data_IF_744991554222
#
_entry.id   IF_744991554222
#
_cell.length_a   1.000
_cell.length_b   1.000
_cell.length_c   1.000
_cell.angle_alpha   90.00
_cell.angle_beta   90.00
_cell.angle_gamma   90.00
#
_symmetry.space_group_name_H-M   'P 1'
#
loop_
_entity.id
_entity.type
_entity.pdbx_description
1 polymer ?
#
# COMPACT_ATOMS: atom_id res chain seq x y z
N UNK A 1 -20.88 2.99 7.01
CA UNK A 1 -22.43 2.96 7.67
C UNK A 1 -22.47 4.62 6.83
N UNK A 2 -23.67 4.86 6.25
CA UNK A 2 -23.45 5.33 5.15
C UNK A 2 -24.17 6.68 5.80
N UNK A 3 -24.64 7.06 7.07
CA UNK A 3 -24.05 8.65 8.34
C UNK A 3 -22.75 8.66 8.90
N UNK A 4 -22.21 7.99 9.18
CA UNK A 4 -21.01 8.34 9.65
C UNK A 4 -20.55 9.91 9.14
N UNK A 5 -19.65 10.79 10.45
CA UNK A 5 -19.55 10.65 11.42
C UNK A 5 -21.19 10.77 12.30
N UNK A 6 -22.52 10.89 11.74
CA UNK A 6 -23.46 10.84 12.63
C UNK A 6 -24.51 9.36 12.98
N UNK A 7 -24.81 9.51 13.95
CA UNK A 7 -25.15 8.33 15.19
C UNK A 7 -24.08 6.75 14.56
N UNK A 8 -22.99 7.07 15.02
CA UNK A 8 -21.56 6.15 14.81
C UNK A 8 -20.58 6.74 16.50
N UNK A 9 -20.31 5.78 17.27
CA UNK A 9 -20.64 4.43 17.20
C UNK A 9 -22.69 3.95 17.61
N UNK A 10 -22.81 3.02 17.12
CA UNK A 10 -24.35 2.84 18.00
C UNK A 10 -24.34 1.42 18.09
N UNK A 11 -25.68 0.66 18.56
CA UNK A 11 -26.09 -0.34 19.02
C UNK A 11 -25.56 -1.80 17.82
N UNK A 12 -25.64 -1.32 17.02
CA UNK A 12 -25.59 -2.44 15.56
C UNK A 12 -23.91 -2.48 15.34
N UNK A 13 -22.82 -0.94 15.65
CA UNK A 13 -21.96 -0.55 14.73
C UNK A 13 -21.28 -0.20 16.20
N UNK A 14 -21.16 -0.99 17.47
CA UNK A 14 -20.07 -0.27 18.43
C UNK A 14 -18.98 -0.42 18.60
N UNK A 15 -18.27 -0.31 17.64
CA UNK A 15 -16.75 -0.71 17.39
C UNK A 15 -15.84 0.62 16.22
N UNK A 16 -15.06 1.21 16.82
CA UNK A 16 -14.38 1.90 15.81
C UNK A 16 -14.01 1.63 14.65
N UNK A 17 -14.32 2.54 13.26
CA UNK A 17 -14.17 1.48 11.97
C UNK A 17 -12.57 1.50 11.78
N UNK A 18 -11.55 2.00 12.09
CA UNK A 18 -10.20 2.02 11.88
C UNK A 18 -9.79 2.69 13.27
N UNK A 19 -8.74 2.32 13.03
CA UNK A 19 -7.42 2.40 14.48
C UNK A 19 -6.23 2.92 13.94
N UNK A 20 -5.83 4.05 14.52
CA UNK A 20 -4.25 4.57 14.08
C UNK A 20 -3.39 4.58 15.14
N UNK A 21 -2.71 3.48 15.32
CA UNK A 21 -1.93 3.28 16.53
C UNK A 21 -0.93 4.49 16.63
N UNK A 22 -0.46 5.32 17.86
CA UNK A 22 -0.22 6.82 17.83
C UNK A 22 -1.22 7.46 18.20
N UNK A 23 -0.55 9.02 18.42
CA UNK A 23 -0.97 10.50 18.45
C UNK A 23 -1.69 10.95 17.54
N UNK A 24 -1.70 10.53 16.00
CA UNK A 24 -1.29 11.17 15.10
C UNK A 24 -2.76 10.69 13.79
N UNK A 25 -3.78 11.27 13.67
CA UNK A 25 -4.90 10.31 12.74
C UNK A 25 -3.94 10.47 11.51
N UNK A 26 -4.38 8.89 10.67
CA UNK A 26 -3.87 8.39 9.29
C UNK A 26 -4.82 9.23 8.66
N UNK A 27 -4.05 10.30 7.30
CA UNK A 27 -4.51 10.75 6.51
C UNK A 27 -5.03 9.60 5.40
N UNK A 28 -4.66 8.21 5.22
CA UNK A 28 -4.95 7.14 4.76
C UNK A 28 -6.97 6.51 5.41
N UNK A 29 -6.70 6.90 5.91
CA UNK A 29 -8.64 7.38 6.65
C UNK A 29 -9.41 8.55 6.77
N UNK A 30 -8.83 9.18 5.87
CA UNK A 30 -9.87 10.21 5.80
C UNK A 30 -10.46 10.28 4.58
N UNK A 31 -11.48 10.24 4.83
CA UNK A 31 -12.94 10.42 4.11
C UNK A 31 -13.18 11.73 3.76
N UNK A 32 -14.51 12.00 2.72
CA UNK A 32 -15.12 12.58 2.12
C UNK A 32 -15.62 13.71 3.43
N UNK A 33 -16.48 13.12 4.15
CA UNK A 33 -17.45 13.92 5.43
C UNK A 33 -16.17 13.71 6.57
N UNK A 34 -15.27 12.77 7.41
CA UNK A 34 -14.72 12.76 8.40
C UNK A 34 -13.38 11.60 8.63
N UNK A 35 -12.71 12.32 9.20
CA UNK A 35 -11.44 10.91 9.27
C UNK A 35 -12.38 9.84 9.66
N UNK A 36 -11.97 8.54 9.44
CA UNK A 36 -12.94 7.33 10.06
C UNK A 36 -11.75 6.66 11.01
N UNK A 37 -10.79 7.23 11.67
CA UNK A 37 -9.69 6.50 12.25
C UNK A 37 -9.99 7.19 13.65
N UNK A 38 -9.84 6.38 15.00
CA UNK A 38 -9.09 6.91 16.22
C UNK A 38 -7.53 6.89 16.12
N UNK A 39 -7.19 7.85 17.06
CA UNK A 39 -6.24 7.42 17.65
C UNK A 39 -5.78 6.69 18.77
N UNK A 40 -4.45 5.80 18.95
CA UNK A 40 -4.69 4.93 19.87
C UNK A 40 -3.05 4.65 20.54
N UNK A 41 -2.74 5.43 21.63
CA UNK A 41 -1.50 4.38 21.99
C UNK A 41 -1.18 3.55 22.64
N UNK A 42 -2.34 3.37 23.79
CA UNK A 42 -2.25 2.73 25.05
C UNK A 42 -3.41 2.67 25.25
N UNK A 43 -4.34 1.05 24.52
CA UNK A 43 -5.60 0.62 24.99
C UNK A 43 -5.93 0.74 26.57
N UNK A 44 -5.00 0.61 27.38
CA UNK A 44 -5.52 0.89 29.33
C UNK A 44 -5.15 1.89 29.29
N UNK A 45 -4.95 3.03 28.68
CA UNK A 45 -5.13 4.75 28.91
C UNK A 45 -5.88 5.29 28.34
N UNK A 46 -7.09 5.43 28.68
CA UNK A 46 -8.40 5.29 28.09
C UNK A 46 -8.99 6.79 29.45
N UNK A 47 -8.96 8.30 28.70
CA UNK A 47 -9.21 9.27 29.84
C UNK A 47 -10.84 9.43 29.15
N UNK A 48 -12.22 9.20 29.97
CA UNK A 48 -13.35 10.05 28.91
C UNK A 48 -12.71 11.79 29.45
N UNK A 49 -13.08 12.30 28.05
CA UNK A 49 -13.03 13.72 27.80
C UNK A 49 -14.85 14.31 28.16
N UNK A 50 -14.39 15.82 28.33
CA UNK A 50 -15.66 16.26 29.09
C UNK A 50 -16.35 16.83 27.69
N UNK A 51 -17.78 16.14 27.27
CA UNK A 51 -18.72 16.75 26.59
C UNK A 51 -19.34 18.01 26.36
N UNK A 52 -19.06 18.62 27.46
CA UNK A 52 -19.44 20.05 27.74
C UNK A 52 -21.01 20.01 28.12
N UNK A 53 -21.24 21.05 28.14
CA UNK A 53 -23.27 21.56 28.58
C UNK A 53 -23.64 21.36 26.76
N UNK A 54 -24.86 20.32 27.02
CA UNK A 54 -26.02 20.49 25.97
C UNK A 54 -26.76 21.59 25.92
N UNK A 55 -26.60 21.87 24.68
CA UNK A 55 -27.37 23.23 24.35
C UNK A 55 -27.57 23.38 22.54
N UNK A 56 -28.41 24.21 22.35
CA UNK A 56 -29.05 24.85 20.78
C UNK A 56 -27.58 24.99 19.99
N UNK A 57 -27.51 24.56 18.71
CA UNK A 57 -26.36 24.72 18.14
C UNK A 57 -26.99 25.64 17.35
N UNK A 58 -26.40 27.28 16.96
CA UNK A 58 -26.99 27.91 15.81
C UNK A 58 -25.80 27.84 14.86
N UNK A 59 -26.99 27.55 13.72
CA UNK A 59 -26.35 27.27 12.34
C UNK A 59 -25.41 28.43 11.90
N UNK A 60 -24.51 28.80 12.21
CA UNK A 60 -23.15 29.84 11.51
C UNK A 60 -21.54 28.58 12.13
N UNK A 61 -20.91 29.38 11.60
CA UNK A 61 -19.52 28.17 11.68
C UNK A 61 -18.99 27.82 12.62
N UNK A 62 -19.16 28.78 13.61
CA UNK A 62 -19.20 28.61 15.02
C UNK A 62 -19.89 26.85 16.08
N UNK A 63 -21.39 27.41 15.05
CA UNK A 63 -21.85 26.06 15.92
C UNK A 63 -21.44 24.94 14.86
N UNK A 64 -21.44 25.04 14.17
CA UNK A 64 -20.64 23.80 13.20
C UNK A 64 -19.86 23.07 13.58
N UNK A 65 -18.10 23.89 14.29
CA UNK A 65 -17.67 23.68 14.81
C UNK A 65 -17.33 23.32 15.74
N UNK A 66 -18.84 23.26 16.60
CA UNK A 66 -18.71 23.32 18.00
C UNK A 66 -20.03 21.70 18.27
N UNK A 67 -20.56 21.67 17.06
CA UNK A 67 -21.18 20.54 16.24
C UNK A 67 -20.05 19.45 16.43
N UNK A 68 -19.07 19.47 15.70
CA UNK A 68 -17.72 18.83 15.47
C UNK A 68 -17.42 18.03 16.58
N UNK A 69 -16.95 19.03 17.42
CA UNK A 69 -15.76 18.99 18.12
C UNK A 69 -16.93 17.90 19.72
N UNK A 70 -18.30 18.16 19.84
CA UNK A 70 -19.03 17.74 20.51
C UNK A 70 -19.12 15.93 19.94
N UNK A 71 -19.29 15.84 19.00
CA UNK A 71 -19.42 14.68 18.07
C UNK A 71 -18.46 13.81 18.86
N UNK A 72 -17.35 14.84 18.12
CA UNK A 72 -15.87 13.49 18.18
C UNK A 72 -15.70 12.98 19.56
N UNK A 73 -15.90 14.11 20.53
CA UNK A 73 -15.66 13.74 21.93
C UNK A 73 -17.01 12.54 22.86
N UNK A 74 -18.04 12.76 21.92
CA UNK A 74 -18.60 11.54 22.40
C UNK A 74 -18.66 10.10 21.23
N UNK A 75 -18.34 10.17 20.32
CA UNK A 75 -17.51 9.40 19.35
C UNK A 75 -16.46 8.50 20.38
N UNK A 76 -15.26 9.47 20.70
CA UNK A 76 -13.96 9.14 21.69
C UNK A 76 -14.17 8.86 22.95
N UNK A 77 -15.30 8.88 23.62
CA UNK A 77 -15.72 8.34 25.01
C UNK A 77 -16.63 6.77 24.60
N UNK A 78 -17.53 6.98 23.33
CA UNK A 78 -18.03 5.37 22.99
C UNK A 78 -17.16 4.25 22.87
N UNK A 79 -16.04 5.05 22.10
CA UNK A 79 -15.11 3.84 21.40
C UNK A 79 -14.50 3.78 22.83
N UNK A 80 -13.58 4.54 23.70
CA UNK A 80 -12.84 3.93 24.45
C UNK A 80 -13.32 2.90 25.32
N UNK A 81 -14.83 2.55 25.55
CA UNK A 81 -15.13 1.57 26.36
C UNK A 81 -14.97 1.00 25.81
N UNK A 82 -15.45 0.56 24.25
CA UNK A 82 -15.32 -0.94 23.74
C UNK A 82 -13.65 -1.09 23.36
N UNK A 83 -12.92 -0.36 23.16
CA UNK A 83 -11.55 -0.61 23.12
C UNK A 83 -10.91 -1.55 24.90
N UNK A 84 -11.05 -0.48 25.82
CA UNK A 84 -10.89 -1.20 26.91
C UNK A 84 -11.45 -2.48 27.10
N UNK A 85 -12.97 -3.00 26.92
CA UNK A 85 -13.39 -4.04 27.10
C UNK A 85 -12.52 -5.24 26.54
N UNK A 86 -12.22 -4.70 25.00
CA UNK A 86 -11.35 -5.96 23.95
C UNK A 86 -10.42 -6.08 24.57
N UNK A 87 -9.01 -4.66 24.96
CA UNK A 87 -7.99 -4.76 25.77
C UNK A 87 -7.96 -5.76 26.90
N UNK A 88 -8.83 -5.44 27.81
CA UNK A 88 -9.22 -6.15 29.24
C UNK A 88 -9.38 -7.93 28.74
N UNK A 89 -9.89 -7.71 27.68
CA UNK A 89 -10.47 -9.87 27.34
C UNK A 89 -9.78 -10.05 26.10
N UNK A 90 -8.44 -9.57 25.78
CA UNK A 90 -7.50 -10.04 25.02
C UNK A 90 -6.49 -10.64 25.79
N UNK A 91 -5.72 -11.14 24.66
CA UNK A 91 -4.34 -12.00 24.99
C UNK A 91 -3.06 -11.53 24.01
N UNK A 92 -1.82 -11.59 24.63
CA UNK A 92 -1.08 -11.78 24.01
C UNK A 92 -0.30 -13.27 23.88
N UNK A 93 0.20 -14.34 23.22
CA UNK A 93 0.63 -15.44 23.40
C UNK A 93 2.35 -15.53 22.95
N UNK A 94 2.67 -14.59 22.40
CA UNK A 94 4.04 -14.40 22.35
C UNK A 94 4.99 -13.08 22.96
N UNK A 95 6.22 -13.23 22.60
CA UNK A 95 7.28 -12.26 23.20
C UNK A 95 7.61 -11.22 21.70
N UNK A 96 6.95 -10.33 22.22
CA UNK A 96 7.14 -9.21 20.95
C UNK A 96 8.52 -7.95 21.38
N UNK A 97 9.22 -8.18 20.60
CA UNK A 97 10.94 -7.66 20.25
C UNK A 97 10.78 -6.29 21.49
N UNK A 98 11.47 -5.97 22.73
CA UNK A 98 11.58 -4.65 23.21
C UNK A 98 12.35 -3.86 22.57
N UNK A 99 12.07 -2.67 22.64
CA UNK A 99 12.17 -1.07 21.69
C UNK A 99 12.58 -1.16 20.08
N UNK A 100 11.21 -2.20 19.79
CA UNK A 100 10.88 -1.89 18.48
C UNK A 100 9.10 -1.32 18.63
N UNK A 101 9.16 0.31 18.05
CA UNK A 101 7.85 0.67 18.05
C UNK A 101 6.90 0.33 17.43
N UNK A 102 7.06 -0.43 16.55
CA UNK A 102 6.01 -1.35 15.79
C UNK A 102 5.94 -2.94 15.96
N UNK A 103 6.65 -3.70 16.84
CA UNK A 103 6.31 -4.54 17.51
C UNK A 103 4.83 -4.19 18.90
N UNK A 104 5.73 -3.21 19.31
CA UNK A 104 4.77 -2.62 20.32
C UNK A 104 3.08 -2.13 19.96
N UNK A 105 3.50 -1.78 18.91
CA UNK A 105 2.02 -1.12 17.96
C UNK A 105 1.18 -2.80 17.67
N UNK A 106 1.89 -3.29 17.17
CA UNK A 106 1.47 -4.69 16.92
C UNK A 106 0.82 -5.29 17.88
N UNK A 107 1.52 -5.51 18.69
CA UNK A 107 1.12 -6.06 20.15
C UNK A 107 -0.41 -6.26 20.73
N UNK A 108 -0.34 -4.46 20.39
CA UNK A 108 -1.51 -3.83 21.04
C UNK A 108 -2.87 -3.80 20.22
N UNK A 109 -2.68 -4.32 18.65
CA UNK A 109 -3.52 -4.55 17.84
C UNK A 109 -3.42 -5.97 17.71
N UNK A 110 -2.98 -7.38 17.73
CA UNK A 110 -3.13 -8.25 18.72
C UNK A 110 -3.64 -8.72 19.45
N UNK A 111 -3.63 -8.34 20.54
CA UNK A 111 -4.64 -7.84 21.67
C UNK A 111 -6.07 -7.65 21.60
N UNK A 112 -5.95 -6.34 21.14
CA UNK A 112 -7.78 -5.87 20.82
C UNK A 112 -8.36 -6.79 19.94
N UNK A 113 -7.62 -7.66 18.56
CA UNK A 113 -8.66 -8.46 17.75
C UNK A 113 -9.14 -9.51 18.34
N UNK A 114 -7.76 -9.93 19.29
CA UNK A 114 -8.52 -11.01 20.38
C UNK A 114 -9.09 -10.89 21.46
N UNK A 115 -9.77 -9.75 21.93
CA UNK A 115 -10.38 -9.65 22.93
C UNK A 115 -11.90 -9.31 22.23
N UNK A 116 -11.80 -9.27 20.84
CA UNK A 116 -13.02 -9.28 20.11
C UNK A 116 -13.41 -8.10 19.16
N UNK A 117 -12.22 -7.11 19.44
CA UNK A 117 -12.95 -5.83 18.86
C UNK A 117 -12.80 -5.91 17.39
N UNK A 118 -14.12 -5.65 17.01
CA UNK A 118 -14.88 -5.45 14.96
C UNK A 118 -13.81 -4.58 14.61
N UNK A 119 -13.15 -3.54 14.67
CA UNK A 119 -12.76 -2.50 14.10
C UNK A 119 -11.89 -3.08 12.80
N UNK A 120 -12.05 -2.64 11.36
CA UNK A 120 -11.68 -3.19 10.00
C UNK A 120 -10.77 -2.95 9.95
N UNK A 121 -9.83 -1.87 10.15
CA UNK A 121 -8.40 -1.65 9.83
C UNK A 121 -7.64 -0.81 10.81
N UNK A 122 -6.76 -1.52 10.85
CA UNK A 122 -5.30 -0.74 12.14
C UNK A 122 -4.09 -0.16 11.38
N UNK A 123 -3.94 1.23 11.50
CA UNK A 123 -2.86 1.55 10.80
C UNK A 123 -1.72 1.43 11.66
N UNK A 124 -0.35 0.64 11.54
CA UNK A 124 0.89 0.72 12.92
C UNK A 124 1.96 1.53 11.38
N UNK A 125 2.77 2.44 12.13
CA UNK A 125 4.07 3.41 11.68
C UNK A 125 5.08 2.87 12.27
N UNK A 126 6.09 2.82 11.38
CA UNK A 126 7.23 2.94 11.59
C UNK A 126 7.99 4.06 10.35
N UNK A 127 8.97 4.93 11.26
CA UNK A 127 9.53 5.69 10.79
C UNK A 127 11.19 6.07 10.51
N UNK A 128 12.01 6.64 10.23
CA UNK A 128 12.83 6.73 9.90
C UNK A 128 13.53 6.57 8.25
N UNK A 129 12.93 5.76 7.79
CA UNK A 129 12.88 5.48 6.32
C UNK A 129 13.50 6.89 5.72
N UNK A 130 13.78 8.16 5.92
CA UNK A 130 13.48 9.48 4.91
C UNK A 130 15.53 9.30 5.44
N UNK A 131 16.11 8.15 4.69
CA UNK A 131 17.97 8.42 5.28
C UNK A 131 18.44 9.35 3.78
N UNK A 132 18.82 10.21 3.21
CA UNK A 132 19.71 10.84 2.70
C UNK A 132 21.00 11.06 3.11
N UNK A 133 21.56 10.06 3.61
CA UNK A 133 22.68 10.39 4.54
C UNK A 133 22.96 9.23 5.46
N UNK A 134 24.42 8.25 5.06
CA UNK A 134 25.16 7.03 5.69
C UNK A 134 23.61 6.22 6.05
N UNK A 135 23.09 6.04 4.96
CA UNK A 135 21.80 5.26 5.01
C UNK A 135 22.32 3.61 5.38
N UNK A 136 23.49 3.14 4.72
CA UNK A 136 24.32 2.28 5.23
C UNK A 136 25.36 2.47 5.43
N UNK A 137 26.33 1.57 6.06
CA UNK A 137 27.57 1.70 6.43
C UNK A 137 28.28 1.49 4.96
N UNK A 138 29.52 2.00 4.99
CA UNK A 138 30.24 1.91 3.79
C UNK A 138 31.31 0.75 3.83
N UNK A 139 30.76 0.04 2.79
CA UNK A 139 31.28 -1.22 2.09
C UNK A 139 30.48 -2.31 2.95
N UNK A 140 29.34 -2.13 3.74
CA UNK A 140 28.51 -3.15 4.20
C UNK A 140 27.30 -2.67 4.33
N UNK A 141 26.34 -3.08 2.89
CA UNK A 141 24.86 -2.57 2.50
C UNK A 141 24.11 -3.88 3.40
N UNK A 142 24.37 -4.82 4.64
CA UNK A 142 23.68 -5.22 5.26
C UNK A 142 23.78 -4.58 6.98
N UNK A 143 24.29 -3.27 6.93
CA UNK A 143 23.99 -2.59 8.35
C UNK A 143 24.28 -1.39 7.75
N UNK A 144 23.73 -0.32 8.80
CA UNK A 144 23.00 1.09 8.59
C UNK A 144 21.54 0.97 9.58
N UNK A 145 21.29 2.42 9.00
CA UNK A 145 19.99 2.99 9.50
C UNK A 145 18.78 2.35 8.89
N UNK A 146 19.01 2.02 7.66
CA UNK A 146 18.20 1.20 6.72
C UNK A 146 18.16 0.01 7.17
N UNK A 147 19.25 -0.99 6.99
CA UNK A 147 18.79 -2.06 7.78
C UNK A 147 18.73 -3.02 9.02
N UNK A 148 18.81 -1.54 9.73
CA UNK A 148 17.85 -1.80 11.09
C UNK A 148 16.61 -1.36 11.33
N UNK A 149 15.87 -0.68 10.56
CA UNK A 149 14.91 -0.29 10.36
C UNK A 149 14.37 -1.66 9.49
N UNK A 150 15.00 -2.43 8.44
CA UNK A 150 14.28 -4.01 7.96
C UNK A 150 14.46 -4.88 8.82
N UNK A 151 15.27 -4.77 9.60
CA UNK A 151 15.19 -5.51 11.15
C UNK A 151 14.78 -5.83 11.99
N UNK A 152 13.87 -4.16 12.18
CA UNK A 152 12.90 -3.99 12.61
C UNK A 152 11.14 -3.92 12.35
N UNK A 153 11.16 -4.01 10.91
CA UNK A 153 9.87 -4.49 10.57
C UNK A 153 9.71 -6.27 10.07
N UNK A 154 10.84 -6.54 9.81
CA UNK A 154 11.34 -8.17 10.08
C UNK A 154 10.84 -9.36 11.42
N UNK A 155 11.44 -8.34 12.08
CA UNK A 155 11.23 -9.10 13.49
C UNK A 155 9.77 -9.30 14.13
N UNK A 156 9.11 -7.34 14.05
CA UNK A 156 8.13 -7.12 14.40
C UNK A 156 6.72 -8.33 14.10
N UNK A 157 7.05 -8.44 12.33
CA UNK A 157 5.78 -9.22 11.89
C UNK A 157 6.01 -10.18 12.37
N UNK A 158 7.47 -10.73 12.09
CA UNK A 158 7.38 -12.24 12.81
C UNK A 158 6.84 -12.70 14.07
N UNK A 159 6.66 -11.60 14.77
CA UNK A 159 6.18 -12.19 16.36
C UNK A 159 4.55 -11.71 16.16
N UNK A 160 4.33 -10.88 15.26
CA UNK A 160 2.90 -10.49 15.20
C UNK A 160 2.30 -11.91 14.67
N UNK A 161 2.73 -12.16 13.35
CA UNK A 161 2.15 -13.75 12.41
C UNK A 161 2.14 -14.77 13.71
N UNK A 162 3.24 -14.79 14.13
CA UNK A 162 3.07 -16.09 15.17
C UNK A 162 2.48 -15.94 16.43
N UNK A 163 2.01 -14.42 17.17
CA UNK A 163 0.46 -14.32 17.97
C UNK A 163 -0.91 -14.55 17.38
N UNK A 164 -0.93 -14.13 16.11
CA UNK A 164 -1.81 -14.36 15.61
C UNK A 164 -2.30 -15.67 15.48
N UNK A 165 -0.96 -16.56 14.67
CA UNK A 165 -1.76 -18.25 14.97
C UNK A 165 -1.41 -18.61 15.88
N UNK A 166 -0.88 -18.34 16.90
CA UNK A 166 -1.22 -18.95 18.25
C UNK A 166 -3.00 -18.81 18.76
N UNK A 167 -3.28 -17.37 18.96
CA UNK A 167 -4.00 -17.20 19.15
C UNK A 167 -5.61 -17.56 18.30
N UNK A 168 -5.25 -18.53 16.84
CA UNK A 168 -6.16 -19.14 16.04
C UNK A 168 -6.77 -17.72 15.21
N UNK A 169 -6.18 -16.62 15.38
CA UNK A 169 -6.92 -15.53 14.39
C UNK A 169 -6.12 -14.98 12.81
N UNK A 170 -4.81 -16.23 12.49
CA UNK A 170 -3.86 -15.58 11.31
C UNK A 170 -5.31 -15.66 9.74
N UNK A 171 -6.31 -16.66 10.08
CA UNK A 171 -6.88 -16.42 8.93
C UNK A 171 -7.99 -15.23 8.65
N UNK A 172 -7.96 -14.05 9.98
CA UNK A 172 -8.73 -13.00 9.76
C UNK A 172 -7.79 -11.97 9.88
N UNK A 173 -6.20 -11.98 9.82
CA UNK A 173 -5.41 -10.66 9.40
C UNK A 173 -5.05 -10.75 8.01
N UNK A 174 -4.97 -9.71 7.16
CA UNK A 174 -3.81 -9.45 6.24
C UNK A 174 -3.25 -8.21 6.66
N UNK A 175 -1.87 -7.91 6.44
CA UNK A 175 -0.87 -6.74 6.60
C UNK A 175 -0.88 -6.37 5.50
N UNK A 176 -0.88 -5.25 4.69
CA UNK A 176 0.05 -4.59 3.86
C UNK A 176 1.13 -3.14 4.24
N UNK A 177 2.68 -3.10 3.69
CA UNK A 177 2.74 -1.99 3.74
C UNK A 177 2.00 -1.02 2.72
N UNK A 178 2.72 0.64 2.97
CA UNK A 178 2.77 0.87 1.99
C UNK A 178 3.65 2.29 2.31
N UNK A 179 4.12 2.60 1.56
CA UNK A 179 5.00 4.22 1.77
C UNK A 179 4.84 5.38 0.35
N UNK A 180 5.49 6.34 0.69
CA UNK A 180 5.05 7.69 0.12
C UNK A 180 5.77 8.08 -0.99
N UNK A 181 6.99 7.25 -0.50
CA UNK A 181 8.29 7.46 -1.74
C UNK A 181 9.00 6.24 -1.86
N UNK A 182 9.51 5.71 -2.78
CA UNK A 182 10.67 4.68 -2.79
C UNK A 182 12.17 5.76 -3.18
N UNK A 183 13.10 4.68 -3.47
CA UNK A 183 14.53 5.06 -3.44
C UNK A 183 15.26 5.18 -4.77
N UNK A 184 15.67 6.14 -5.09
CA UNK A 184 16.80 6.15 -6.52
C UNK A 184 17.84 5.00 -6.46
N UNK A 185 18.22 4.59 -7.13
CA UNK A 185 19.29 3.40 -7.87
C UNK A 185 20.38 3.72 -7.16
N UNK A 186 20.85 4.94 -7.18
CA UNK A 186 22.16 5.61 -6.95
C UNK A 186 22.31 6.09 -5.82
N UNK A 187 23.38 6.12 -4.77
CA UNK A 187 23.55 6.26 -3.78
C UNK A 187 23.72 7.95 -4.50
N UNK A 188 23.91 9.07 -3.12
CA UNK A 188 24.22 10.10 -3.18
C UNK A 188 26.02 10.38 -2.61
N UNK A 189 26.42 11.55 -2.78
CA UNK A 189 27.65 12.04 -2.01
C UNK A 189 27.44 11.71 -0.88
N UNK A 190 26.58 11.69 0.00
CA UNK A 190 26.38 11.32 1.80
C UNK A 190 25.85 10.01 1.79
N UNK A 191 26.62 8.88 0.95
CA UNK A 191 25.86 7.75 1.01
C UNK A 191 24.42 7.26 1.53
N UNK A 192 23.43 8.41 1.43
CA UNK A 192 22.39 7.92 1.57
C UNK A 192 21.60 7.67 -0.30
N UNK A 193 20.24 7.95 -0.18
CA UNK A 193 19.68 7.87 -1.61
C UNK A 193 18.73 8.61 -1.46
N UNK A 194 18.33 9.38 -2.49
CA UNK A 194 17.15 10.60 -2.73
C UNK A 194 16.22 9.55 -2.91
N UNK A 195 14.66 10.52 -2.91
CA UNK A 195 13.63 10.14 -3.18
C UNK A 195 13.03 9.42 -4.82
N UNK A 196 12.89 8.33 -4.78
CA UNK A 196 12.38 7.90 -6.36
C UNK A 196 11.04 6.90 -6.20
N UNK A 197 10.23 7.02 -7.33
CA UNK A 197 8.31 6.94 -7.31
C UNK A 197 8.27 5.53 -7.45
N UNK A 198 9.17 4.32 -7.46
CA UNK A 198 8.57 2.97 -6.74
C UNK A 198 9.29 2.22 -5.91
N UNK A 199 8.62 1.66 -5.60
CA UNK A 199 9.19 0.74 -4.10
C UNK A 199 8.66 -0.73 -3.83
N UNK A 200 9.10 -2.11 -3.56
CA UNK A 200 8.42 -3.34 -3.18
C UNK A 200 7.59 -2.99 -1.87
N UNK A 201 6.43 -3.55 -1.90
CA UNK A 201 5.35 -3.31 -1.29
C UNK A 201 5.12 -5.03 -0.55
N UNK A 202 5.07 -5.07 0.53
CA UNK A 202 5.30 -6.50 1.83
C UNK A 202 3.42 -6.50 2.14
N UNK A 203 3.11 -7.72 1.44
CA UNK A 203 1.92 -8.22 2.15
C UNK A 203 1.98 -9.49 2.93
N UNK A 204 1.86 -9.43 3.67
CA UNK A 204 1.89 -10.66 5.04
C UNK A 204 0.52 -11.03 5.76
N UNK A 205 0.27 -12.50 5.86
CA UNK A 205 -1.03 -13.11 5.97
C UNK A 205 -1.05 -14.85 5.49
N UNK A 206 -1.89 -15.18 6.12
CA UNK A 206 -1.85 -16.72 6.27
C UNK A 206 -2.59 -16.74 5.01
N UNK A 207 -3.13 -16.11 4.11
CA UNK A 207 -3.85 -16.47 2.73
C UNK A 207 -3.58 -16.19 1.66
N UNK A 208 -2.42 -15.00 2.22
CA UNK A 208 -1.37 -14.10 1.01
C UNK A 208 -0.72 -15.16 0.04
N UNK A 209 -1.03 -15.09 -1.34
CA UNK A 209 -0.01 -15.99 -2.32
C UNK A 209 1.12 -15.90 -2.20
N UNK A 210 2.00 -16.65 -2.12
CA UNK A 210 3.38 -16.65 -1.49
C UNK A 210 4.02 -16.56 -2.67
N UNK A 211 5.53 -15.05 -2.55
CA UNK A 211 6.50 -15.12 -3.66
C UNK A 211 6.69 -13.57 -3.99
N UNK A 212 7.06 -13.55 -5.03
CA UNK A 212 7.03 -12.00 -5.72
C UNK A 212 6.27 -11.60 -6.95
N UNK A 213 5.63 -10.69 -6.56
CA UNK A 213 4.87 -10.31 -7.56
C UNK A 213 5.86 -9.30 -8.91
N UNK A 214 5.76 -9.34 -9.95
CA UNK A 214 6.84 -8.62 -10.92
C UNK A 214 7.83 -9.49 -10.99
N UNK A 215 8.40 -8.70 -11.96
CA UNK A 215 9.62 -8.97 -12.03
C UNK A 215 11.08 -8.26 -11.03
N UNK A 216 12.09 -8.48 -11.24
CA UNK A 216 13.33 -8.07 -10.63
C UNK A 216 14.13 -7.05 -11.69
N UNK A 217 14.05 -5.62 -11.15
CA UNK A 217 14.68 -4.99 -12.07
C UNK A 217 15.75 -5.18 -12.36
N UNK A 218 15.81 -4.84 -13.66
CA UNK A 218 17.40 -5.18 -14.33
C UNK A 218 18.36 -3.89 -14.62
N UNK A 219 19.02 -3.57 -13.62
CA UNK A 219 19.67 -1.93 -13.21
C UNK A 219 21.00 -2.17 -13.97
N UNK A 220 20.97 -1.30 -15.41
CA UNK A 220 22.06 -1.00 -16.00
C UNK A 220 23.46 -0.77 -15.27
N UNK A 221 24.59 -0.66 -16.03
CA UNK A 221 25.94 -0.63 -15.60
C UNK A 221 26.18 1.16 -15.50
N UNK A 222 25.10 1.67 -16.41
CA UNK A 222 25.50 3.25 -16.54
C UNK A 222 23.95 3.23 -15.97
N UNK A 223 23.72 4.19 -15.06
CA UNK A 223 22.10 4.77 -14.14
C UNK A 223 22.73 6.46 -14.49
N UNK A 224 21.57 6.96 -14.29
CA UNK A 224 21.19 8.70 -14.08
C UNK A 224 21.28 8.68 -12.58
N UNK A 225 21.93 10.35 -12.56
CA UNK A 225 21.98 10.51 -10.90
C UNK A 225 20.56 10.51 -10.21
N UNK A 226 19.16 10.74 -10.90
CA UNK A 226 18.24 10.82 -10.00
C UNK A 226 17.44 9.76 -10.91
N UNK A 227 17.66 8.52 -11.08
CA UNK A 227 16.68 7.21 -11.66
C UNK A 227 16.53 6.62 -10.64
N UNK A 228 15.13 6.41 -10.85
CA UNK A 228 14.39 5.27 -10.18
C UNK A 228 14.09 4.31 -10.52
N UNK A 229 13.83 3.20 -9.51
CA UNK A 229 13.28 1.89 -10.08
C UNK A 229 11.94 2.10 -11.17
N UNK A 230 12.10 1.56 -12.26
CA UNK A 230 10.63 1.35 -13.40
C UNK A 230 9.79 0.95 -11.89
N UNK A 231 8.75 1.39 -12.39
CA UNK A 231 6.95 1.49 -11.47
C UNK A 231 6.39 0.15 -12.40
N UNK A 232 6.50 -1.08 -11.96
CA UNK A 232 5.79 -2.43 -12.65
C UNK A 232 3.86 -1.65 -12.53
N UNK A 233 3.07 -2.34 -11.00
CA UNK A 233 2.17 -2.63 -11.06
C UNK A 233 1.51 -1.14 -10.24
N UNK A 234 0.70 0.03 -10.58
CA UNK A 234 0.26 1.05 -9.63
C UNK A 234 -0.31 0.60 -8.21
N UNK A 235 -0.06 1.61 -6.95
CA UNK A 235 -0.31 1.00 -5.87
C UNK A 235 -2.10 0.45 -6.12
N UNK A 236 -2.39 1.54 -6.62
CA UNK A 236 -4.12 1.26 -6.56
C UNK A 236 -4.58 -0.16 -6.92
N UNK A 237 -3.50 -0.51 -7.69
CA UNK A 237 -4.11 -2.43 -8.30
C UNK A 237 -3.80 -3.24 -6.99
N UNK A 238 -2.77 -2.90 -6.14
CA UNK A 238 -2.84 -3.89 -4.78
C UNK A 238 -4.28 -3.24 -3.47
N UNK A 239 -4.49 -2.22 -3.86
CA UNK A 239 -5.14 -2.11 -2.79
C UNK A 239 -6.80 -2.73 -3.44
N UNK A 240 -6.85 -2.39 -4.61
CA UNK A 240 -8.04 -2.53 -5.88
C UNK A 240 -7.96 -4.23 -5.46
N UNK A 241 -7.15 -4.87 -5.59
CA UNK A 241 -7.02 -5.90 -5.59
C UNK A 241 -7.54 -6.81 -4.22
N UNK A 242 -7.20 -5.97 -2.98
CA UNK A 242 -6.98 -6.42 -1.36
C UNK A 242 -8.65 -6.00 -1.36
N UNK A 243 -9.50 -5.07 -1.67
CA UNK A 243 -10.93 -4.60 -1.67
C UNK A 243 -11.87 -5.72 -2.42
N UNK A 244 -11.26 -6.07 -3.55
CA UNK A 244 -12.16 -7.25 -4.09
C UNK A 244 -12.17 -8.96 -3.10
N UNK A 245 -10.92 -8.96 -2.99
CA UNK A 245 -10.62 -10.42 -2.51
C UNK A 245 -10.83 -10.38 -0.93
N UNK A 246 -10.90 -9.62 -0.43
CA UNK A 246 -10.91 -9.45 1.55
C UNK A 246 -12.26 -9.15 2.15
N UNK A 247 -12.95 -7.52 1.13
CA UNK A 247 -13.77 -6.86 1.49
C UNK A 247 -15.06 -7.38 0.36
N UNK A 248 -14.96 -8.56 -0.84
CA UNK A 248 -16.13 -8.46 -1.37
C UNK A 248 -16.26 -7.56 -2.54
N UNK A 249 -15.55 -6.46 -2.92
CA UNK A 249 -16.02 -5.31 -3.08
C UNK A 249 -15.75 -5.56 -4.76
N UNK A 250 -17.20 -5.74 -5.58
CA UNK A 250 -17.21 -6.19 -7.13
C UNK A 250 -16.43 -4.96 -7.88
N UNK A 251 -15.86 -5.90 -8.90
CA UNK A 251 -14.48 -5.19 -9.83
C UNK A 251 -15.23 -3.81 -10.23
N UNK A 252 -16.10 -3.70 -10.63
CA UNK A 252 -16.84 -2.62 -11.32
C UNK A 252 -16.93 -1.10 -10.33
N UNK A 253 -17.31 -1.56 -9.12
CA UNK A 253 -16.91 -0.45 -8.11
C UNK A 253 -15.62 -0.44 -7.32
N UNK A 254 -14.71 -1.27 -7.75
CA UNK A 254 -12.90 -0.88 -7.39
C UNK A 254 -12.85 0.06 -8.79
N UNK A 255 -13.01 0.13 -9.86
CA UNK A 255 -12.78 0.49 -11.67
C UNK A 255 -13.49 1.97 -10.87
N UNK A 256 -14.37 2.58 -10.50
CA UNK A 256 -15.02 3.29 -10.02
C UNK A 256 -14.34 4.59 -9.01
N UNK A 257 -14.34 3.22 -8.01
CA UNK A 257 -13.26 4.12 -6.62
C UNK A 257 -12.27 4.61 -7.29
N UNK A 258 -11.09 3.65 -7.57
CA UNK A 258 -10.05 3.63 -7.66
C UNK A 258 -9.30 4.53 -9.00
N UNK A 259 -9.66 4.09 -10.01
CA UNK A 259 -9.58 4.54 -11.68
C UNK A 259 -10.02 3.20 -12.44
N UNK A 260 -10.48 3.70 -13.70
CA UNK A 260 -11.27 2.60 -14.64
C UNK A 260 -10.20 1.60 -15.50
N UNK A 261 -8.74 2.05 -15.20
CA UNK A 261 -7.62 1.09 -15.64
C UNK A 261 -7.28 0.44 -14.88
N UNK A 262 -7.49 -0.18 -13.36
CA UNK A 262 -7.57 -1.31 -12.28
C UNK A 262 -7.00 -2.55 -13.12
N UNK A 263 -6.28 -2.73 -12.45
CA UNK A 263 -5.66 -4.72 -12.93
C UNK A 263 -5.86 -5.09 -11.37
N UNK A 264 -6.19 -6.41 -11.57
CA UNK A 264 -6.55 -7.61 -10.64
C UNK A 264 -5.39 -8.12 -10.87
N UNK A 265 -5.05 -8.20 -9.30
CA UNK A 265 -3.78 -8.70 -8.79
C UNK A 265 -3.60 -9.76 -7.92
N UNK A 266 -3.47 -11.10 -8.14
CA UNK A 266 -4.00 -11.98 -7.41
C UNK A 266 -2.98 -12.05 -5.72
N UNK A 267 -2.86 -11.45 -5.14
CA UNK A 267 -2.14 -11.52 -3.82
C UNK A 267 -2.88 -12.49 -2.82
N UNK A 268 -4.21 -12.79 -3.01
CA UNK A 268 -4.67 -13.44 -1.92
C UNK A 268 -5.23 -14.76 -2.34
N UNK A 269 -5.33 -15.71 -1.86
CA UNK A 269 -6.20 -16.74 -1.97
C UNK A 269 -6.32 -17.29 -0.74
N UNK A 270 -7.89 -18.13 -1.40
CA UNK A 270 -8.89 -18.68 -0.13
C UNK A 270 -7.39 -19.43 0.87
N UNK A 271 -7.99 -19.18 2.48
CA UNK A 271 -7.36 -19.35 3.11
C UNK A 271 -7.13 -21.23 3.48
N UNK A 272 -8.28 -21.43 2.92
CA UNK A 272 -7.62 -23.14 2.89
C UNK A 272 -7.85 -23.60 1.19
N UNK A 273 -6.49 -23.56 0.60
CA UNK A 273 -6.25 -24.14 -0.88
C UNK A 273 -7.11 -25.02 -1.60
N UNK A 274 -8.24 -24.84 -2.08
CA UNK A 274 -8.49 -26.10 -2.40
C UNK A 274 -8.68 -26.72 -3.90
N UNK A 275 -7.32 -26.36 -4.17
CA UNK A 275 -6.79 -26.91 -5.61
C UNK A 275 -4.82 -26.68 -5.55
N UNK A 276 -4.68 -27.64 -6.47
CA UNK A 276 -2.83 -27.14 -6.44
C UNK A 276 -3.33 -26.59 -7.88
N UNK A 277 -2.95 -24.77 -7.68
CA UNK A 277 -2.75 -24.03 -8.41
C UNK A 277 -1.24 -24.22 -8.65
N UNK A 278 -0.94 -24.31 -9.64
CA UNK A 278 1.11 -24.78 -9.76
C UNK A 278 1.21 -23.20 -9.61
N UNK A 279 1.81 -22.59 -8.46
CA UNK A 279 2.69 -21.65 -8.19
C UNK A 279 3.50 -20.98 -9.12
N UNK A 280 3.56 -21.52 -10.43
CA UNK A 280 3.93 -20.72 -11.72
C UNK A 280 2.82 -19.85 -12.21
N UNK A 281 1.91 -20.03 -11.96
CA UNK A 281 0.30 -19.60 -12.45
C UNK A 281 0.70 -17.80 -12.87
N UNK A 282 2.08 -16.97 -12.21
CA UNK A 282 2.40 -15.77 -12.33
C UNK A 282 2.72 -15.08 -13.42
N UNK A 283 3.26 -16.36 -14.36
CA UNK A 283 4.61 -16.08 -15.25
C UNK A 283 3.58 -16.24 -16.94
N UNK A 284 2.64 -15.93 -16.77
CA UNK A 284 2.41 -15.56 -18.67
C UNK A 284 2.72 -14.80 -19.12
N UNK A 285 4.51 -14.72 -19.52
CA UNK A 285 5.27 -14.02 -20.21
C UNK A 285 4.54 -13.38 -21.39
N UNK A 286 4.57 -12.14 -20.87
CA UNK A 286 4.40 -10.78 -22.10
C UNK A 286 5.58 -10.39 -22.93
N UNK A 287 5.64 -11.17 -23.92
CA UNK A 287 6.76 -10.63 -24.89
C UNK A 287 6.59 -9.12 -25.56
N UNK A 288 7.61 -8.29 -25.04
CA UNK A 288 7.58 -6.91 -25.47
C UNK A 288 9.07 -6.40 -25.95
N UNK A 289 9.35 -6.06 -26.98
CA UNK A 289 10.70 -5.50 -27.62
C UNK A 289 10.35 -4.20 -27.92
N UNK A 290 11.65 -4.01 -28.02
CA UNK A 290 11.92 -2.11 -28.54
C UNK A 290 13.26 -2.01 -29.48
N UNK A 291 12.97 -1.57 -30.38
CA UNK A 291 13.94 -1.58 -31.30
C UNK A 291 13.96 -0.17 -32.37
N UNK A 292 15.19 0.73 -32.70
CA UNK A 292 16.40 0.56 -31.93
C UNK A 292 16.09 0.65 -30.21
N UNK A 293 17.06 0.13 -29.60
CA UNK A 293 17.48 0.26 -28.14
C UNK A 293 19.21 0.13 -27.58
N UNK A 294 19.52 0.90 -27.14
CA UNK A 294 18.83 2.98 -27.31
C UNK A 294 18.56 3.23 -28.69
N UNK A 295 17.77 4.28 -27.99
CA UNK A 295 17.90 5.26 -29.78
C UNK A 295 17.59 6.67 -29.99
N UNK A 296 17.64 7.27 -30.80
CA UNK A 296 17.65 8.66 -30.96
C UNK A 296 16.70 9.65 -30.94
N UNK A 297 15.71 9.01 -32.06
CA UNK A 297 14.49 9.99 -32.65
C UNK A 297 13.29 9.04 -32.46
N UNK A 298 13.67 7.59 -32.24
CA UNK A 298 12.14 6.92 -32.70
C UNK A 298 12.90 5.77 -32.19
N UNK A 299 11.87 4.51 -31.67
CA UNK A 299 11.77 3.47 -31.48
C UNK A 299 10.48 2.70 -32.15
N UNK A 300 10.56 1.32 -32.40
CA UNK A 300 9.78 0.52 -32.94
C UNK A 300 9.45 -0.56 -31.40
N UNK A 301 7.94 -0.52 -30.95
CA UNK A 301 7.61 -1.32 -30.13
C UNK A 301 7.08 -2.65 -30.56
N UNK A 302 7.37 -4.36 -30.23
CA UNK A 302 6.59 -4.60 -30.71
C UNK A 302 6.44 -5.99 -29.91
N UNK A 303 5.15 -6.23 -30.12
CA UNK A 303 4.29 -7.26 -28.94
C UNK A 303 3.32 -8.10 -29.64
N UNK A 304 3.05 -8.84 -28.68
CA UNK A 304 1.65 -9.84 -29.02
C UNK A 304 0.33 -9.90 -27.68
N UNK A 305 -0.91 -9.70 -28.85
CA UNK A 305 -1.78 -9.86 -27.95
C UNK A 305 -2.72 -10.98 -28.56
N UNK A 306 -3.57 -11.88 -27.70
CA UNK A 306 -4.55 -12.45 -27.86
C UNK A 306 -6.09 -11.95 -28.18
N UNK A 307 -6.20 -10.71 -28.75
CA UNK A 307 -7.24 -9.95 -29.26
C UNK A 307 -8.33 -9.03 -27.60
N UNK A 308 -7.29 -8.52 -26.91
CA UNK A 308 -7.12 -8.05 -25.82
C UNK A 308 -6.96 -6.24 -26.21
N UNK A 309 -7.69 -5.78 -24.58
CA UNK A 309 -7.90 -4.10 -24.44
C UNK A 309 -6.07 -3.76 -24.13
N UNK A 310 -5.76 -3.35 -25.37
CA UNK A 310 -4.18 -2.83 -24.86
C UNK A 310 -3.88 -1.22 -24.60
N UNK A 311 -3.23 -1.17 -23.77
CA UNK A 311 -2.66 0.27 -23.17
C UNK A 311 -1.13 0.33 -22.92
N UNK A 312 -0.77 0.89 -23.72
CA UNK A 312 1.29 1.23 -24.20
C UNK A 312 1.15 2.56 -23.89
N UNK A 313 1.86 3.00 -22.98
CA UNK A 313 2.70 4.16 -22.09
C UNK A 313 3.88 4.28 -21.88
N UNK A 314 4.15 5.45 -22.16
CA UNK A 314 5.59 5.52 -21.71
C UNK A 314 5.74 6.74 -20.71
N UNK A 315 6.83 6.09 -19.63
CA UNK A 315 7.37 6.93 -18.74
C UNK A 315 8.57 7.66 -18.44
N UNK A 316 8.75 8.71 -17.45
CA UNK A 316 10.03 9.02 -17.41
C UNK A 316 11.10 8.52 -16.54
N UNK A 317 12.45 8.51 -16.19
CA UNK A 317 12.77 8.51 -15.22
C UNK A 317 12.28 8.68 -13.43
N UNK A 318 11.58 9.18 -13.82
CA UNK A 318 10.92 9.76 -12.16
C UNK A 318 9.22 9.00 -12.15
N UNK A 319 8.86 7.96 -13.26
CA UNK A 319 7.93 7.35 -13.15
C UNK A 319 6.30 7.96 -13.27
N UNK A 320 6.59 9.19 -14.17
CA UNK A 320 5.66 10.12 -14.95
C UNK A 320 5.08 9.22 -16.34
N UNK A 321 4.12 9.20 -16.50
CA UNK A 321 3.39 9.21 -17.91
C UNK A 321 3.49 10.31 -18.57
N UNK A 322 4.38 10.05 -19.48
CA UNK A 322 4.38 11.10 -20.35
C UNK A 322 3.95 11.07 -21.72
N UNK A 323 3.37 10.52 -22.08
CA UNK A 323 2.94 9.79 -23.96
C UNK A 323 2.28 8.54 -23.71
N UNK A 324 0.74 8.10 -24.15
CA UNK A 324 -0.08 6.85 -24.20
C UNK A 324 0.16 6.41 -25.93
N UNK A 325 0.88 5.67 -26.49
CA UNK A 325 1.27 4.89 -27.48
C UNK A 325 -0.35 4.49 -28.24
N UNK A 326 -0.95 3.53 -27.14
CA UNK A 326 -2.34 3.28 -27.55
C UNK A 326 -3.17 2.68 -26.64
N UNK A 327 -4.47 3.20 -26.50
CA UNK A 327 -4.92 2.79 -25.63
C UNK A 327 -6.49 2.04 -25.97
N UNK A 328 -6.30 0.87 -26.49
CA UNK A 328 -7.92 0.37 -27.16
C UNK A 328 -7.77 -1.15 -27.37
N UNK A 329 -8.61 -2.00 -27.58
CA UNK A 329 -8.52 -3.01 -28.37
C UNK A 329 -7.96 -3.81 -29.75
N UNK A 330 -7.19 -4.62 -29.25
CA UNK A 330 -6.44 -4.58 -30.69
C UNK A 330 -6.94 -6.28 -31.46
N UNK A 331 -6.65 -6.47 -32.18
CA UNK A 331 -7.19 -7.98 -32.76
C UNK A 331 -5.84 -8.50 -32.64
N UNK A 332 -6.19 -10.42 -31.86
CA UNK A 332 -5.01 -11.47 -31.63
C UNK A 332 -4.16 -11.29 -33.29
N UNK A 333 -2.61 -10.99 -32.69
CA UNK A 333 -1.21 -11.26 -33.25
C UNK A 333 -0.72 -10.33 -32.83
N UNK A 334 0.64 -10.10 -33.79
CA UNK A 334 2.09 -8.96 -33.23
C UNK A 334 1.27 -8.06 -33.86
N UNK A 335 1.63 -7.01 -32.84
CA UNK A 335 1.67 -5.59 -33.01
C UNK A 335 3.22 -5.11 -33.06
N UNK A 336 3.49 -3.91 -34.21
CA UNK A 336 4.34 -2.86 -34.17
C UNK A 336 3.91 -1.47 -33.87
N UNK A 337 4.40 -0.56 -32.96
CA UNK A 337 4.01 0.85 -32.86
C UNK A 337 4.80 1.57 -32.95
N UNK A 338 5.38 2.76 -33.57
CA UNK A 338 6.29 3.44 -33.50
C UNK A 338 6.36 4.57 -32.27
N UNK A 339 7.14 4.61 -31.71
CA UNK A 339 7.51 5.87 -30.51
C UNK A 339 8.26 6.84 -31.38
N UNK A 340 7.73 8.24 -31.27
CA UNK A 340 8.49 9.07 -31.65
C UNK A 340 8.99 10.25 -30.53
N UNK A 341 9.96 10.16 -30.48
CA UNK A 341 10.80 11.18 -29.14
C UNK A 341 11.75 12.21 -29.68
N UNK A 342 11.72 12.98 -30.80
CA UNK A 342 12.16 13.76 -31.28
C UNK A 342 12.01 15.12 -30.40
N UNK A 343 10.68 15.37 -29.38
CA UNK A 343 10.70 16.79 -28.53
C UNK A 343 11.27 16.24 -26.74
N UNK A 344 11.38 14.99 -26.87
CA UNK A 344 12.04 14.86 -25.14
C UNK A 344 13.36 14.54 -25.27
N UNK A 345 14.29 14.87 -24.29
CA UNK A 345 15.25 14.85 -23.79
C UNK A 345 16.16 13.48 -23.87
N UNK A 346 17.32 13.41 -23.78
CA UNK A 346 18.15 11.96 -23.89
C UNK A 346 18.00 12.08 -22.08
N UNK A 347 18.23 10.37 -22.40
CA UNK A 347 18.02 9.98 -21.11
C UNK A 347 16.86 8.63 -20.76
N UNK A 348 16.80 8.09 -19.76
CA UNK A 348 16.23 6.73 -19.40
C UNK A 348 14.53 6.51 -19.28
N UNK A 349 13.75 6.24 -20.20
CA UNK A 349 12.45 5.96 -20.27
C UNK A 349 12.09 4.46 -19.93
N UNK A 350 10.85 4.46 -19.85
CA UNK A 350 10.48 3.02 -19.53
C UNK A 350 8.80 3.00 -19.88
N UNK A 351 8.73 1.84 -20.83
CA UNK A 351 7.52 1.44 -21.51
C UNK A 351 7.30 0.44 -20.79
N UNK A 352 5.92 0.97 -20.31
CA UNK A 352 4.86 -0.33 -20.08
C UNK A 352 3.51 -0.80 -21.07
N UNK A 353 3.64 -1.76 -20.94
CA UNK A 353 2.88 -2.93 -21.61
C UNK A 353 1.43 -3.55 -20.97
N UNK A 354 0.15 -2.84 -21.05
CA UNK A 354 -0.69 -3.67 -20.06
C UNK A 354 -2.06 -4.45 -21.19
N UNK A 355 -1.97 -5.26 -20.77
CA UNK A 355 -3.29 -6.44 -21.44
C UNK A 355 -4.07 -6.61 -20.31
N UNK A 356 -5.09 -7.49 -20.81
CA UNK A 356 -6.05 -7.88 -19.59
C UNK A 356 -5.76 -8.86 -18.78
N UNK A 357 -5.61 -8.18 -17.34
CA UNK A 357 -5.10 -8.80 -16.23
C UNK A 357 -3.02 -8.88 -16.29
N UNK A 358 -2.72 -8.60 -17.70
CA UNK A 358 -0.84 -8.68 -17.51
C UNK A 358 -0.52 -7.67 -17.72
N UNK A 359 0.22 -7.17 -16.89
CA UNK A 359 1.27 -6.30 -17.41
C UNK A 359 3.23 -6.64 -17.77
N UNK A 360 3.87 -5.48 -18.51
CA UNK A 360 5.07 -5.79 -18.59
C UNK A 360 5.77 -4.32 -18.54
N UNK A 361 6.83 -3.96 -18.31
CA UNK A 361 7.91 -2.95 -17.61
C UNK A 361 9.03 -3.35 -18.40
N UNK A 362 9.46 -1.91 -19.26
CA UNK A 362 10.90 -2.58 -20.37
C UNK A 362 11.88 -1.04 -20.50
N UNK A 363 12.74 -1.40 -20.24
CA UNK A 363 13.42 0.31 -20.27
C UNK A 363 14.07 0.53 -21.51
N UNK A 364 13.63 1.64 -21.58
CA UNK A 364 14.18 2.48 -23.05
C UNK A 364 15.48 3.45 -22.62
N UNK A 365 16.34 3.84 -23.63
CA UNK A 365 17.27 4.49 -23.65
C UNK A 365 17.48 5.75 -24.95
N UNK A 366 17.35 6.80 -24.28
CA UNK A 366 17.38 7.67 -25.52
C UNK A 366 18.91 8.82 -25.32
N UNK A 367 19.30 8.61 -26.42
CA UNK A 367 21.05 8.82 -26.78
C UNK A 367 20.92 10.67 -27.22
#
# INVERSE_FOLDING_TARGET
HPSFPENYPNEEYPHPFAITMGSVVSETCQGTAANFSLTLNDPFSLTPLTEGAAGELSDTPYGQELSFLRTTIAQTNAYADSIQEAAEGGNNTVDYPNGNRLAEQLKNVALLISGGLQTKVYVVSIGGFDTHANQVVEGNTASGEHAELLSQISTAMAAFQADLQQLGLEERVVSLTFSEFGRQIRSNDSLGTDHGSAAPMMVFGKCVNPGILGDNPEIPEQVDNQEGVPMQFDFRDVYGSILMDWFEVPEEEVQNLLYPEFQYLPILEPCTPTKAREANAFEQEIEVNAFPNPFRDWANIRFRTNGEWVKLSIYNGLGSEILVLTNRKLPAGEHEIRFEAHGLPAGNYYLRLQLDGRQKTKSLVKL
#
